data_IF_640762091126
#
_entry.id   IF_640762091126
#
_cell.length_a   1.000
_cell.length_b   1.000
_cell.length_c   1.000
_cell.angle_alpha   90.00
_cell.angle_beta   90.00
_cell.angle_gamma   90.00
#
_symmetry.space_group_name_H-M   'P 1'
#
loop_
_entity.id
_entity.type
_entity.pdbx_description
1 polymer ?
#
# COMPACT_ATOMS: atom_id res chain seq x y z
N UNK A 1 18.47 -22.85 4.50
CA UNK A 1 18.60 -21.40 4.19
C UNK A 1 20.18 -21.22 2.71
N UNK A 2 21.05 -21.95 3.56
CA UNK A 2 22.52 -22.07 2.89
C UNK A 2 22.38 -22.88 1.47
N UNK A 3 21.52 -23.70 1.22
CA UNK A 3 21.40 -24.75 -0.27
C UNK A 3 20.45 -23.89 -1.48
N UNK A 4 19.96 -22.87 -1.29
CA UNK A 4 19.24 -22.30 -2.26
C UNK A 4 19.85 -21.46 -3.14
N UNK A 5 20.74 -20.86 -2.64
CA UNK A 5 21.32 -19.51 -3.30
C UNK A 5 22.39 -19.93 -4.54
N UNK A 6 22.99 -21.34 -4.23
CA UNK A 6 24.03 -21.67 -5.23
C UNK A 6 23.19 -22.15 -6.23
N UNK A 7 21.84 -23.04 -6.08
CA UNK A 7 20.91 -23.27 -7.64
C UNK A 7 20.54 -22.26 -8.07
N UNK A 8 20.02 -20.67 -7.76
CA UNK A 8 19.83 -19.90 -8.18
C UNK A 8 20.65 -19.20 -9.43
N UNK A 9 22.45 -19.49 -9.24
CA UNK A 9 23.59 -18.85 -10.18
C UNK A 9 23.07 -19.80 -11.19
N UNK A 10 22.84 -18.81 -12.13
CA UNK A 10 22.56 -19.18 -13.41
C UNK A 10 24.27 -19.54 -14.30
N UNK A 11 24.84 -20.85 -14.02
CA UNK A 11 25.95 -20.84 -14.37
C UNK A 11 25.91 -21.42 -15.93
N UNK A 12 24.72 -22.31 -16.06
CA UNK A 12 24.08 -22.34 -17.28
C UNK A 12 23.28 -21.58 -18.52
N UNK A 13 22.87 -20.36 -18.27
CA UNK A 13 21.88 -19.91 -18.80
C UNK A 13 21.96 -18.86 -19.47
N UNK A 14 23.71 -17.94 -19.48
CA UNK A 14 24.13 -17.12 -19.67
C UNK A 14 24.60 -17.60 -21.56
N UNK A 15 25.09 -18.55 -21.31
CA UNK A 15 25.67 -19.58 -22.61
C UNK A 15 25.05 -19.47 -23.50
N UNK A 16 23.23 -20.30 -23.29
CA UNK A 16 22.19 -20.19 -24.69
C UNK A 16 21.87 -19.02 -25.34
N UNK A 17 21.55 -18.10 -24.36
CA UNK A 17 21.63 -16.39 -25.47
C UNK A 17 22.81 -15.98 -26.04
N UNK A 18 23.92 -16.25 -25.38
CA UNK A 18 24.94 -15.76 -25.79
C UNK A 18 25.16 -17.00 -27.52
N UNK A 19 25.18 -17.73 -27.09
CA UNK A 19 25.13 -19.49 -28.40
C UNK A 19 24.26 -18.48 -29.41
N UNK A 20 23.24 -18.14 -29.15
CA UNK A 20 21.96 -17.73 -30.33
C UNK A 20 22.45 -16.49 -30.74
N UNK A 21 23.04 -15.28 -29.96
CA UNK A 21 23.45 -13.72 -30.09
C UNK A 21 24.55 -14.29 -31.04
N UNK A 22 25.66 -15.23 -30.79
CA UNK A 22 26.71 -15.72 -32.00
C UNK A 22 26.06 -15.59 -33.40
N UNK A 23 25.45 -16.56 -32.80
CA UNK A 23 24.35 -17.12 -34.66
C UNK A 23 23.92 -16.49 -35.23
N UNK A 24 23.53 -15.08 -34.83
CA UNK A 24 23.08 -13.99 -35.29
C UNK A 24 24.37 -13.35 -35.88
N UNK A 25 25.27 -13.17 -35.53
CA UNK A 25 26.71 -12.09 -36.24
C UNK A 25 26.56 -11.73 -35.09
N UNK A 26 26.39 -11.68 -33.59
CA UNK A 26 26.84 -10.64 -33.03
C UNK A 26 28.02 -11.24 -32.27
N UNK A 27 29.05 -9.92 -32.09
CA UNK A 27 30.92 -10.27 -31.47
C UNK A 27 30.78 -9.77 -29.80
N UNK A 28 30.91 -10.47 -28.83
CA UNK A 28 30.77 -9.84 -28.06
C UNK A 28 32.71 -10.05 -27.14
N UNK A 29 32.90 -9.17 -26.81
CA UNK A 29 34.14 -9.10 -26.37
C UNK A 29 34.34 -8.69 -24.70
N UNK A 30 33.65 -8.13 -24.16
CA UNK A 30 32.75 -7.39 -22.85
C UNK A 30 31.26 -7.56 -21.93
N UNK A 31 30.96 -8.99 -22.78
CA UNK A 31 30.27 -9.87 -22.51
C UNK A 31 30.01 -9.37 -20.10
N UNK A 32 29.21 -8.75 -19.37
CA UNK A 32 29.01 -8.54 -18.25
C UNK A 32 27.87 -8.75 -18.00
N UNK A 33 27.44 -9.47 -16.39
CA UNK A 33 26.42 -10.35 -15.64
C UNK A 33 26.12 -9.20 -14.30
N UNK A 34 24.98 -8.76 -14.12
CA UNK A 34 24.64 -8.16 -13.16
C UNK A 34 24.35 -8.97 -11.33
N UNK A 35 25.16 -10.42 -11.50
CA UNK A 35 25.89 -10.93 -10.75
C UNK A 35 27.17 -11.46 -10.59
N UNK A 36 27.57 -10.82 -11.35
CA UNK A 36 29.45 -10.64 -10.89
C UNK A 36 29.92 -9.63 -10.28
N UNK A 37 30.70 -10.40 -9.52
CA UNK A 37 31.33 -9.57 -8.68
C UNK A 37 31.79 -8.41 -8.45
N UNK A 38 32.27 -7.73 -9.40
CA UNK A 38 32.75 -6.00 -9.43
C UNK A 38 31.39 -5.93 -9.60
N UNK A 39 30.04 -5.91 -10.58
CA UNK A 39 28.99 -5.15 -10.83
C UNK A 39 28.29 -5.00 -9.64
N UNK A 40 28.03 -6.26 -8.42
CA UNK A 40 27.32 -6.32 -7.60
C UNK A 40 28.44 -5.26 -6.54
N UNK A 41 29.86 -5.10 -6.50
CA UNK A 41 30.55 -4.25 -5.46
C UNK A 41 30.30 -2.53 -6.05
N UNK A 42 29.60 -2.46 -7.61
CA UNK A 42 29.34 -1.08 -7.67
C UNK A 42 27.94 -0.65 -7.66
N UNK A 43 27.15 -1.69 -7.87
CA UNK A 43 25.93 -1.57 -7.15
C UNK A 43 25.78 -1.17 -5.45
N UNK A 44 26.58 -1.42 -4.79
CA UNK A 44 26.46 -1.53 -3.27
C UNK A 44 27.34 -0.14 -2.85
N UNK A 45 28.69 0.53 -3.65
CA UNK A 45 28.71 2.06 -3.60
C UNK A 45 28.16 3.00 -4.04
N UNK A 46 27.07 2.82 -5.71
CA UNK A 46 26.18 3.42 -5.69
C UNK A 46 25.44 3.74 -4.64
N UNK A 47 24.68 2.32 -3.94
CA UNK A 47 23.87 2.57 -2.92
C UNK A 47 24.23 3.63 -1.50
N UNK A 48 25.68 3.04 -1.27
CA UNK A 48 26.11 4.00 -0.20
C UNK A 48 26.40 5.41 -0.31
N UNK A 49 26.31 5.63 -1.41
CA UNK A 49 27.12 7.11 -1.78
C UNK A 49 25.50 8.01 -2.18
N UNK A 50 24.58 7.31 -2.76
CA UNK A 50 23.45 7.77 -2.61
C UNK A 50 22.46 7.57 -1.36
N UNK A 51 22.40 7.03 -0.53
CA UNK A 51 22.14 7.06 0.96
C UNK A 51 22.97 8.49 1.84
N UNK A 52 24.32 8.54 1.41
CA UNK A 52 25.32 9.44 2.14
C UNK A 52 24.84 10.94 1.71
N UNK A 53 24.26 11.06 0.32
CA UNK A 53 24.40 12.42 -0.51
C UNK A 53 22.62 12.67 0.04
N UNK A 54 21.78 11.87 1.06
CA UNK A 54 20.38 12.00 1.19
C UNK A 54 19.25 11.88 0.29
N UNK A 55 19.59 11.07 -0.65
CA UNK A 55 18.70 10.60 -2.06
C UNK A 55 18.04 9.43 -1.50
N UNK A 56 18.68 8.21 -0.89
CA UNK A 56 18.44 7.15 -0.45
C UNK A 56 17.90 7.71 1.02
N UNK A 57 16.93 6.70 1.23
CA UNK A 57 15.64 6.80 2.71
C UNK A 57 15.40 6.04 2.70
N UNK A 58 14.64 5.58 4.43
CA UNK A 58 13.45 4.59 4.41
C UNK A 58 12.39 4.96 5.00
N UNK A 59 11.01 4.32 4.41
CA UNK A 59 10.24 4.79 5.07
C UNK A 59 9.12 3.12 5.07
N UNK A 60 8.05 3.74 5.45
CA UNK A 60 6.34 3.10 5.58
C UNK A 60 6.07 3.14 4.51
N UNK A 61 5.23 2.46 3.31
CA UNK A 61 4.64 1.87 2.32
C UNK A 61 3.30 1.16 2.49
N UNK A 62 2.12 1.27 2.22
CA UNK A 62 1.38 -0.11 1.90
C UNK A 62 2.36 -0.64 0.81
N UNK A 63 2.35 -1.93 0.94
CA UNK A 63 2.77 -2.55 -0.61
C UNK A 63 1.65 -3.86 -0.40
N UNK A 64 1.56 -4.12 -2.12
CA UNK A 64 0.17 -5.09 -2.14
C UNK A 64 1.21 -6.56 -1.77
N UNK A 65 0.68 -7.20 -0.65
CA UNK A 65 0.95 -8.67 -0.07
C UNK A 65 -0.02 -9.61 -0.40
N UNK A 66 0.47 -10.74 -0.62
CA UNK A 66 -0.40 -12.34 -0.58
C UNK A 66 -0.04 -13.03 0.39
N UNK A 67 -0.97 -13.87 0.88
CA UNK A 67 -0.45 -14.77 1.98
C UNK A 67 0.27 -15.85 1.55
N UNK A 68 1.48 -16.58 1.91
CA UNK A 68 2.56 -17.30 0.91
C UNK A 68 2.77 -18.47 1.80
N UNK A 69 2.07 -19.90 1.75
CA UNK A 69 2.86 -20.76 2.50
C UNK A 69 4.42 -21.51 2.38
N UNK A 70 5.02 -21.35 3.03
CA UNK A 70 6.28 -21.32 2.66
C UNK A 70 6.87 -22.06 3.79
N UNK A 71 7.28 -23.89 3.81
CA UNK A 71 7.75 -24.54 4.77
C UNK A 71 7.18 -24.09 6.27
N UNK A 72 6.08 -24.88 6.00
CA UNK A 72 5.07 -25.32 7.75
C UNK A 72 4.76 -23.93 8.13
N UNK A 73 5.26 -22.78 7.97
CA UNK A 73 4.74 -20.81 8.33
C UNK A 73 3.80 -20.50 7.44
N UNK A 74 3.12 -19.47 7.24
CA UNK A 74 2.15 -18.57 6.88
C UNK A 74 2.30 -17.22 7.02
N UNK A 75 3.53 -17.24 5.73
CA UNK A 75 3.85 -15.72 6.24
C UNK A 75 3.33 -14.61 5.24
N UNK A 76 2.90 -13.37 5.34
CA UNK A 76 2.99 -12.37 4.17
C UNK A 76 3.99 -12.23 3.45
N UNK A 77 3.70 -12.57 1.80
CA UNK A 77 4.88 -12.04 1.09
C UNK A 77 4.52 -11.03 0.04
N UNK A 78 5.29 -9.71 0.05
CA UNK A 78 5.49 -8.57 -0.48
C UNK A 78 5.25 -9.06 -2.39
N UNK A 79 4.45 -8.51 -2.50
CA UNK A 79 3.99 -8.71 -4.50
C UNK A 79 4.43 -7.79 -4.93
N UNK A 80 5.05 -7.88 -5.65
CA UNK A 80 5.22 -6.76 -6.94
C UNK A 80 4.12 -6.89 -7.74
N UNK A 81 3.73 -5.76 -8.32
CA UNK A 81 2.74 -5.48 -9.14
C UNK A 81 2.85 -6.17 -10.50
N UNK A 82 4.19 -6.46 -10.53
CA UNK A 82 4.51 -7.91 -11.89
C UNK A 82 3.87 -9.08 -11.64
N UNK A 83 3.36 -9.59 -10.06
CA UNK A 83 2.95 -10.90 -9.97
C UNK A 83 1.35 -10.99 -9.46
N UNK A 84 0.49 -9.73 -9.82
CA UNK A 84 -0.92 -10.36 -9.67
C UNK A 84 -1.53 -10.86 -11.45
N UNK A 85 -2.19 -11.99 -10.75
CA UNK A 85 -2.43 -13.04 -12.31
C UNK A 85 -3.54 -12.50 -12.78
N UNK A 86 -4.59 -12.42 -11.84
CA UNK A 86 -6.00 -11.84 -12.30
C UNK A 86 -6.75 -10.97 -11.16
N UNK A 87 -7.73 -10.18 -11.53
CA UNK A 87 -8.94 -9.30 -10.95
C UNK A 87 -10.06 -10.40 -11.03
N UNK A 88 -10.46 -10.64 -10.44
CA UNK A 88 -11.24 -11.46 -9.89
C UNK A 88 -12.80 -10.50 -9.68
N UNK A 89 -14.59 -10.54 -10.23
CA UNK A 89 -15.33 -10.32 -9.24
C UNK A 89 -15.79 -11.44 -8.19
N UNK A 90 -16.10 -10.62 -7.24
CA UNK A 90 -16.43 -11.23 -6.06
C UNK A 90 -17.60 -10.20 -5.72
N UNK A 91 -18.44 -11.38 -4.88
CA UNK A 91 -19.68 -10.84 -3.93
C UNK A 91 -18.98 -10.89 -2.63
N UNK A 92 -18.65 -9.71 -1.58
CA UNK A 92 -18.83 -9.19 -0.56
C UNK A 92 -19.53 -8.51 0.16
N UNK A 93 -19.72 -8.50 1.30
CA UNK A 93 -20.69 -7.63 2.63
C UNK A 93 -19.62 -6.59 2.86
N UNK A 94 -20.98 -5.43 2.38
CA UNK A 94 -20.47 -4.39 2.41
C UNK A 94 -21.82 -3.61 4.43
N UNK A 95 -21.16 -3.15 4.87
CA UNK A 95 -21.96 -2.93 6.28
C UNK A 95 -21.68 -1.36 6.10
N UNK A 96 -22.95 -0.57 6.76
CA UNK A 96 -23.38 0.38 7.47
C UNK A 96 -22.88 0.22 9.03
N UNK A 97 -22.46 0.73 9.27
CA UNK A 97 -21.47 1.27 10.49
C UNK A 97 -21.81 2.05 11.27
N UNK A 98 -22.42 2.49 12.49
CA UNK A 98 -22.15 3.60 13.22
C UNK A 98 -21.06 4.12 13.69
N UNK A 99 -20.00 5.69 13.45
CA UNK A 99 -19.69 6.13 14.25
C UNK A 99 -20.01 7.61 14.80
N UNK A 100 -19.59 7.09 16.50
CA UNK A 100 -20.44 7.78 17.86
C UNK A 100 -18.94 8.71 17.88
N UNK A 101 -19.00 9.98 18.77
CA UNK A 101 -18.26 10.95 19.05
C UNK A 101 -18.32 12.13 18.08
N UNK A 102 -19.95 13.11 18.19
CA UNK A 102 -19.49 14.05 17.29
C UNK A 102 -19.49 15.45 18.13
N UNK A 103 -19.09 15.24 19.83
CA UNK A 103 -19.29 16.21 20.30
C UNK A 103 -18.08 17.41 20.81
N UNK A 104 -17.20 17.26 20.25
CA UNK A 104 -15.98 17.57 20.05
C UNK A 104 -15.54 18.42 19.15
N UNK A 105 -16.03 18.89 18.10
CA UNK A 105 -15.37 19.36 16.65
C UNK A 105 -15.36 21.00 16.86
N UNK A 106 -14.23 21.98 17.08
CA UNK A 106 -14.49 22.94 16.43
C UNK A 106 -14.28 23.10 15.52
N UNK A 107 -15.19 23.46 14.24
CA UNK A 107 -15.12 23.98 12.93
C UNK A 107 -14.63 24.89 12.11
N UNK A 108 -13.66 24.74 11.54
CA UNK A 108 -12.91 25.55 10.93
C UNK A 108 -13.21 25.57 9.16
N UNK A 109 -13.93 26.51 9.41
CA UNK A 109 -14.32 27.06 7.87
C UNK A 109 -13.00 26.69 7.19
N UNK A 110 -12.89 26.59 5.87
CA UNK A 110 -11.85 25.94 4.79
C UNK A 110 -11.14 24.81 4.94
N UNK A 111 -10.98 23.43 4.57
CA UNK A 111 -10.05 22.39 4.67
C UNK A 111 -10.37 21.47 5.30
N UNK A 112 -11.44 20.80 5.45
CA UNK A 112 -11.29 19.27 6.18
C UNK A 112 -10.42 19.12 7.65
N UNK A 113 -11.42 19.35 8.53
CA UNK A 113 -11.36 19.16 10.11
C UNK A 113 -10.47 17.77 10.26
N UNK A 114 -9.62 17.30 11.38
CA UNK A 114 -9.24 16.75 11.96
C UNK A 114 -9.08 16.55 13.68
N UNK A 115 -9.45 15.06 13.79
CA UNK A 115 -8.19 14.47 15.13
C UNK A 115 -9.05 13.60 15.70
N UNK A 116 -8.53 12.30 15.58
CA UNK A 116 -7.84 11.09 17.15
C UNK A 116 -9.14 10.91 17.92
N UNK A 117 -8.87 9.42 18.11
CA UNK A 117 -7.86 8.27 18.18
C UNK A 117 -8.73 7.35 18.93
N UNK A 118 -8.95 6.50 18.81
CA UNK A 118 -9.30 5.57 19.51
C UNK A 118 -8.76 4.39 19.55
N UNK A 119 -7.94 4.17 20.74
CA UNK A 119 -6.92 2.84 21.18
C UNK A 119 -7.34 2.43 22.04
N UNK A 120 -8.96 1.76 21.81
CA UNK A 120 -9.25 0.85 22.97
C UNK A 120 -11.04 0.13 22.15
N UNK A 121 -10.76 -1.45 21.55
CA UNK A 121 -12.41 -1.48 21.29
C UNK A 121 -13.45 -1.14 22.63
N UNK A 122 -13.22 -1.08 23.64
CA UNK A 122 -14.16 -1.15 24.76
C UNK A 122 -14.09 0.48 24.62
N UNK A 123 -13.38 1.52 24.34
CA UNK A 123 -13.32 2.79 23.44
C UNK A 123 -14.83 3.30 22.51
N UNK A 124 -14.37 2.44 22.00
CA UNK A 124 -15.66 2.54 20.36
C UNK A 124 -17.06 1.79 21.18
N UNK A 125 -17.03 1.36 21.95
CA UNK A 125 -18.30 0.25 23.04
C UNK A 125 -19.06 0.87 23.85
N UNK A 126 -18.63 2.11 24.02
CA UNK A 126 -19.29 3.21 25.22
C UNK A 126 -21.05 3.16 24.74
N UNK A 127 -21.84 2.85 25.59
CA UNK A 127 -23.04 3.15 25.39
C UNK A 127 -23.34 4.66 24.43
N UNK A 128 -23.97 4.89 23.78
CA UNK A 128 -25.04 5.61 23.32
C UNK A 128 -25.53 6.84 24.61
N UNK A 129 -25.38 8.02 25.24
CA UNK A 129 -26.04 8.39 26.51
C UNK A 129 -26.56 9.55 25.68
N UNK A 130 -27.84 8.77 25.12
CA UNK A 130 -28.98 9.36 24.87
C UNK A 130 -29.30 10.72 25.56
N UNK A 131 -29.27 11.89 24.52
CA UNK A 131 -29.73 13.00 24.84
C UNK A 131 -29.83 13.57 23.34
N UNK A 132 -28.92 13.27 22.71
CA UNK A 132 -29.03 13.59 20.75
C UNK A 132 -28.39 12.43 20.54
N UNK A 133 -28.90 12.43 19.21
CA UNK A 133 -28.74 10.68 18.22
C UNK A 133 -27.67 11.41 17.57
N UNK A 134 -26.70 12.22 17.63
CA UNK A 134 -25.59 12.51 16.51
C UNK A 134 -24.36 11.74 16.17
N UNK A 135 -24.54 10.60 15.40
CA UNK A 135 -23.60 9.51 14.47
C UNK A 135 -23.53 9.78 13.53
N UNK A 136 -22.41 9.65 12.71
CA UNK A 136 -22.20 9.25 11.02
C UNK A 136 -22.10 8.03 10.87
N UNK A 137 -22.98 7.42 9.81
CA UNK A 137 -22.93 6.38 9.23
C UNK A 137 -21.63 6.02 8.09
N UNK A 138 -20.95 5.47 8.36
CA UNK A 138 -20.30 4.97 7.43
C UNK A 138 -20.60 3.68 6.75
N UNK A 139 -20.04 3.69 5.13
CA UNK A 139 -19.87 2.38 4.78
C UNK A 139 -18.69 1.57 4.73
N UNK A 140 -18.46 0.16 4.38
CA UNK A 140 -17.48 -0.26 4.58
C UNK A 140 -17.34 -1.66 4.28
N UNK A 141 -16.84 -2.56 3.33
CA UNK A 141 -16.05 -3.66 3.31
C UNK A 141 -15.61 -4.49 3.96
N UNK A 142 -14.33 -3.50 4.93
CA UNK A 142 -13.21 -4.22 5.60
C UNK A 142 -13.99 -3.78 7.01
N UNK A 143 -14.53 -4.12 7.65
CA UNK A 143 -15.09 -3.51 8.94
C UNK A 143 -13.76 -3.44 10.11
N UNK A 144 -12.95 -4.85 9.43
CA UNK A 144 -12.01 -5.24 10.64
C UNK A 144 -10.42 -4.35 10.47
N UNK A 145 -10.52 -3.44 9.38
CA UNK A 145 -9.47 -2.48 9.45
C UNK A 145 -9.59 -0.95 10.44
N UNK A 146 -10.51 -0.65 10.82
CA UNK A 146 -11.97 0.24 11.53
C UNK A 146 -10.60 0.21 13.00
N UNK A 147 -9.48 -0.43 13.68
CA UNK A 147 -8.89 -0.94 14.81
C UNK A 147 -7.63 0.09 14.05
N UNK A 148 -7.53 0.72 12.96
CA UNK A 148 -6.46 1.80 12.32
C UNK A 148 -6.89 2.93 11.77
N UNK A 149 -8.30 3.30 12.06
CA UNK A 149 -8.90 4.12 11.37
C UNK A 149 -8.37 5.33 12.14
N UNK A 150 -7.88 6.92 11.33
CA UNK A 150 -7.44 8.42 11.83
C UNK A 150 -8.48 9.15 11.52
N UNK A 151 -9.00 9.25 10.56
CA UNK A 151 -9.81 10.11 10.37
C UNK A 151 -11.28 9.48 9.48
N UNK A 152 -11.94 10.70 9.64
CA UNK A 152 -13.48 10.45 8.53
C UNK A 152 -13.41 11.73 7.81
N UNK A 153 -13.66 11.07 6.35
CA UNK A 153 -13.68 12.52 5.13
C UNK A 153 -15.36 12.52 5.03
N UNK A 154 -15.89 13.82 4.79
CA UNK A 154 -17.22 13.88 4.23
C UNK A 154 -16.90 15.08 3.20
N UNK A 155 -17.80 14.72 2.15
CA UNK A 155 -17.48 15.29 0.85
C UNK A 155 -18.27 16.67 1.04
N UNK A 156 -17.80 17.57 0.51
CA UNK A 156 -18.14 19.02 0.84
C UNK A 156 -19.58 19.34 -0.06
N UNK A 157 -19.38 18.57 -0.75
CA UNK A 157 -20.30 19.12 -1.62
C UNK A 157 -21.72 17.98 -1.14
N UNK A 158 -21.37 17.05 -0.32
CA UNK A 158 -22.77 16.14 0.22
C UNK A 158 -23.03 16.65 1.46
N UNK A 159 -23.61 17.57 1.79
CA UNK A 159 -23.94 18.69 3.26
C UNK A 159 -24.51 17.54 3.02
N UNK A 160 -24.51 17.04 4.83
CA UNK A 160 -25.13 15.92 5.62
C UNK A 160 -27.07 16.59 5.85
N UNK A 161 -27.66 16.37 4.76
CA UNK A 161 -29.34 16.41 4.63
C UNK A 161 -29.79 15.96 5.59
N UNK A 162 -30.39 16.23 6.04
CA UNK A 162 -31.78 15.58 7.07
C UNK A 162 -32.57 14.60 6.71
N UNK A 163 -32.61 14.29 5.59
CA UNK A 163 -32.98 13.14 4.63
C UNK A 163 -31.84 12.72 3.54
N UNK A 164 -30.60 12.08 4.03
CA UNK A 164 -29.66 11.41 3.23
C UNK A 164 -30.62 9.74 3.38
N UNK A 165 -31.20 9.93 2.02
CA UNK A 165 -31.46 8.28 1.63
C UNK A 165 -30.11 7.30 1.68
N UNK A 166 -29.69 6.43 2.14
CA UNK A 166 -28.91 5.40 2.71
C UNK A 166 -29.18 3.93 1.70
N UNK A 167 -29.12 4.95 0.48
CA UNK A 167 -29.11 4.00 -0.24
C UNK A 167 -27.46 3.24 -0.66
N UNK A 168 -26.49 3.71 -0.11
CA UNK A 168 -25.16 2.41 0.38
C UNK A 168 -24.01 3.70 1.12
N UNK A 169 -24.00 4.59 -0.07
CA UNK A 169 -22.54 5.60 0.49
C UNK A 169 -23.29 7.21 1.06
N UNK A 170 -23.00 6.94 2.52
CA UNK A 170 -23.37 8.28 3.57
C UNK A 170 -22.69 9.49 3.10
N UNK A 171 -22.19 9.68 2.09
CA UNK A 171 -21.41 10.74 2.11
C UNK A 171 -20.20 10.84 2.75
N UNK A 172 -19.59 9.72 4.13
CA UNK A 172 -18.81 9.58 4.48
C UNK A 172 -17.76 8.28 4.72
N UNK A 173 -16.17 8.50 4.09
CA UNK A 173 -15.18 7.60 4.19
C UNK A 173 -14.68 7.16 5.50
N UNK A 174 -14.72 6.52 5.67
CA UNK A 174 -13.38 6.10 7.01
C UNK A 174 -12.08 5.91 6.54
N UNK A 175 -11.22 6.52 6.85
CA UNK A 175 -9.81 6.28 6.63
C UNK A 175 -8.59 5.80 7.47
N UNK A 176 -8.34 5.09 6.41
CA UNK A 176 -7.15 3.80 7.24
C UNK A 176 -6.10 3.64 6.37
N UNK A 177 -5.12 4.79 6.24
CA UNK A 177 -3.84 4.93 5.94
C UNK A 177 -2.89 3.79 5.86
N UNK A 178 -3.02 2.98 6.95
CA UNK A 178 -2.01 0.93 6.87
C UNK A 178 -2.77 0.51 6.06
N UNK A 179 -4.08 0.70 5.24
CA UNK A 179 -4.45 -0.68 4.86
C UNK A 179 -5.35 -0.42 3.14
N UNK A 180 -5.09 0.71 3.39
CA UNK A 180 -5.68 1.16 2.03
C UNK A 180 -4.37 2.08 1.18
N UNK A 181 -4.67 2.37 0.00
CA UNK A 181 -3.29 3.21 -0.86
C UNK A 181 -4.06 4.23 -1.22
N UNK A 182 -5.12 4.27 -1.18
CA UNK A 182 -6.29 5.62 -1.69
C UNK A 182 -6.13 6.59 -0.08
N UNK A 183 -6.10 5.79 1.10
CA UNK A 183 -5.89 6.52 2.25
C UNK A 183 -4.89 6.52 2.81
N UNK A 184 -3.63 5.64 2.28
CA UNK A 184 -2.29 6.36 2.76
C UNK A 184 -2.07 7.68 1.75
N UNK A 185 -2.30 8.26 0.64
CA UNK A 185 -2.35 9.27 -0.13
C UNK A 185 -3.00 10.28 0.48
N UNK A 186 -4.16 9.75 1.06
CA UNK A 186 -4.90 11.01 2.01
C UNK A 186 -4.42 11.17 3.26
N UNK A 187 -3.34 10.26 3.78
CA UNK A 187 -2.63 10.24 5.00
C UNK A 187 -1.73 11.16 4.78
N UNK A 188 -1.24 11.25 3.73
CA UNK A 188 0.27 11.99 3.61
C UNK A 188 -0.29 13.83 3.31
N UNK A 189 -0.69 13.31 1.93
CA UNK A 189 -1.79 14.88 2.06
C UNK A 189 -2.13 15.51 2.43
N UNK A 190 -2.54 15.46 4.47
CA UNK A 190 -3.08 15.83 5.63
C UNK A 190 -2.55 16.14 6.58
N UNK A 191 -1.21 14.97 6.06
CA UNK A 191 -0.34 14.47 7.30
C UNK A 191 -0.97 14.20 8.57
N UNK A 192 -1.84 12.95 8.61
CA UNK A 192 -2.20 12.09 9.62
C UNK A 192 -0.80 11.15 9.44
N UNK A 193 -1.39 10.22 10.95
CA UNK A 193 -1.05 9.29 11.20
C UNK A 193 -0.95 8.44 10.40
N UNK A 194 0.00 7.38 10.07
CA UNK A 194 -0.31 6.14 9.61
C UNK A 194 0.07 5.12 10.38
N UNK A 195 -0.85 4.36 10.72
CA UNK A 195 -0.72 3.11 11.68
C UNK A 195 -1.12 2.03 11.14
N UNK A 196 -0.66 0.38 11.21
CA UNK A 196 -1.20 -0.41 11.05
C UNK A 196 -1.92 -1.45 12.19
N UNK A 197 -3.37 -1.95 12.13
CA UNK A 197 -3.52 -2.92 13.05
C UNK A 197 -2.83 -4.40 12.92
N UNK A 198 -2.05 -4.92 11.90
CA UNK A 198 -1.59 -6.07 11.64
C UNK A 198 -0.47 -6.01 11.42
N UNK A 199 0.43 -6.95 12.01
CA UNK A 199 1.93 -7.40 11.51
C UNK A 199 2.38 -8.01 10.27
N UNK A 200 3.46 -8.32 9.89
CA UNK A 200 4.20 -9.02 9.18
C UNK A 200 3.19 -10.12 8.81
N UNK A 201 3.08 -10.21 9.59
CA UNK A 201 2.32 -11.97 9.42
C UNK A 201 0.71 -11.80 9.05
N UNK A 202 0.11 -10.72 8.95
CA UNK A 202 -1.45 -10.37 8.81
C UNK A 202 -1.94 -10.36 10.34
N UNK A 203 -1.42 -10.63 11.40
CA UNK A 203 -1.85 -11.15 13.01
C UNK A 203 -1.85 -9.55 13.44
N UNK A 204 -3.20 -9.51 14.17
CA UNK A 204 -3.64 -8.42 14.65
C UNK A 204 -2.84 -7.91 16.24
N UNK A 205 -2.48 -7.01 15.93
CA UNK A 205 -1.89 -6.15 17.40
C UNK A 205 -2.50 -5.75 18.10
N UNK A 206 -1.78 -4.98 19.54
CA UNK A 206 -2.54 -4.46 20.60
C UNK A 206 -4.24 -3.66 20.27
N UNK A 207 -4.23 -2.80 18.76
CA UNK A 207 -4.73 -1.95 18.97
C UNK A 207 -6.14 -2.57 18.52
N UNK A 208 -6.16 -3.89 18.05
CA UNK A 208 -7.24 -5.08 18.28
C UNK A 208 -7.89 -5.75 19.32
N UNK A 209 -7.63 -4.81 20.60
CA UNK A 209 -8.12 -5.54 21.34
C UNK A 209 -8.13 -6.97 21.97
N UNK A 210 -9.51 -7.62 22.27
CA UNK A 210 -9.76 -8.82 22.52
C UNK A 210 -9.19 -9.90 20.79
N UNK A 211 -8.71 -9.58 20.47
CA UNK A 211 -8.40 -9.72 18.81
C UNK A 211 -7.32 -10.23 18.65
N UNK A 212 -6.44 -9.31 19.47
CA UNK A 212 -4.70 -9.54 19.38
C UNK A 212 -4.24 -10.91 19.20
N UNK A 213 -3.09 -11.15 18.58
CA UNK A 213 -2.63 -12.10 17.87
C UNK A 213 -3.44 -13.38 17.20
N UNK A 214 -4.52 -12.55 16.94
CA UNK A 214 -5.27 -13.58 15.82
C UNK A 214 -5.32 -12.69 14.40
N UNK A 215 -5.36 -13.78 13.68
CA UNK A 215 -5.23 -13.78 12.02
C UNK A 215 -6.41 -12.92 11.68
N UNK A 216 -6.23 -11.29 10.98
CA UNK A 216 -7.64 -10.55 10.33
C UNK A 216 -8.10 -10.85 9.71
N UNK A 217 -7.46 -11.93 8.45
CA UNK A 217 -9.32 -12.27 8.10
C UNK A 217 -9.98 -13.52 8.54
N UNK A 218 -9.64 -13.87 10.11
CA UNK A 218 -10.45 -14.93 10.60
C UNK A 218 -11.32 -14.31 11.55
N UNK A 219 -11.25 -13.03 11.52
CA UNK A 219 -11.91 -12.42 12.88
C UNK A 219 -13.26 -11.87 12.49
N UNK A 220 -13.35 -12.02 10.73
CA UNK A 220 -14.69 -11.01 10.52
C UNK A 220 -16.05 -11.44 10.51
N UNK A 221 -16.51 -12.55 10.18
CA UNK A 221 -17.47 -13.10 10.83
C UNK A 221 -18.02 -12.84 12.56
N UNK A 222 -17.07 -13.29 13.47
CA UNK A 222 -17.17 -12.86 14.65
C UNK A 222 -17.61 -11.01 15.50
N UNK A 223 -16.45 -10.63 14.46
CA UNK A 223 -16.34 -8.66 14.66
C UNK A 223 -17.94 -8.51 14.01
N UNK A 224 -18.51 -8.66 12.90
CA UNK A 224 -19.79 -8.47 12.73
C UNK A 224 -20.81 -8.88 13.34
N UNK A 225 -20.76 -9.61 13.93
CA UNK A 225 -21.71 -10.37 14.88
C UNK A 225 -21.75 -9.49 15.62
N UNK A 226 -20.72 -9.18 16.38
CA UNK A 226 -20.68 -8.20 17.56
C UNK A 226 -21.01 -6.86 17.69
N UNK A 227 -20.87 -6.06 15.87
CA UNK A 227 -21.32 -5.01 15.42
C UNK A 227 -22.91 -4.78 15.78
N UNK A 228 -23.28 -5.95 15.65
CA UNK A 228 -25.16 -6.25 15.26
C UNK A 228 -25.57 -6.33 16.41
N UNK A 229 -24.74 -7.34 17.39
CA UNK A 229 -25.51 -7.40 18.61
C UNK A 229 -25.29 -6.03 19.52
N UNK A 230 -23.98 -5.16 19.01
CA UNK A 230 -23.78 -3.94 19.72
C UNK A 230 -24.99 -2.99 19.10
N UNK A 231 -25.86 -3.29 18.12
CA UNK A 231 -26.69 -2.01 17.42
C UNK A 231 -25.61 -1.26 16.82
N UNK A 232 -24.56 -1.59 16.46
CA UNK A 232 -23.57 -0.47 15.79
C UNK A 232 -23.88 -0.56 14.16
N UNK A 233 -23.22 -2.06 13.60
CA UNK A 233 -23.75 -2.24 12.41
C UNK A 233 -25.50 -2.01 11.68
N UNK A 234 -25.71 -0.78 11.22
CA UNK A 234 -27.21 -1.00 11.04
C UNK A 234 -27.90 -1.41 9.99
N UNK A 235 -26.84 -2.20 8.57
CA UNK A 235 -27.20 -2.55 7.52
C UNK A 235 -26.06 -3.13 6.86
N UNK A 236 -26.38 -4.53 6.69
CA UNK A 236 -25.76 -4.94 5.84
C UNK A 236 -26.10 -5.56 4.00
N UNK A 237 -25.21 -5.12 3.07
CA UNK A 237 -25.85 -5.34 1.65
C UNK A 237 -24.65 -6.51 1.16
N UNK A 238 -25.70 -7.22 0.25
CA UNK A 238 -24.13 -7.74 -0.86
C UNK A 238 -23.58 -6.54 -1.76
N UNK A 239 -22.13 -6.41 -1.98
CA UNK A 239 -21.80 -5.65 -3.16
C UNK A 239 -20.83 -6.57 -4.05
N UNK A 240 -20.41 -6.88 -5.21
CA UNK A 240 -19.72 -6.47 -6.32
C UNK A 240 -18.45 -5.94 -6.12
N UNK A 241 -17.28 -6.77 -5.53
CA UNK A 241 -16.01 -6.00 -5.87
C UNK A 241 -14.84 -7.01 -6.49
N UNK A 242 -13.90 -5.95 -7.03
CA UNK A 242 -12.58 -6.79 -7.97
C UNK A 242 -11.68 -6.87 -6.73
N UNK A 243 -11.59 -8.40 -6.46
CA UNK A 243 -10.18 -8.89 -5.99
C UNK A 243 -9.25 -8.96 -6.57
N UNK A 244 -7.91 -8.70 -5.63
CA UNK A 244 -6.92 -9.42 -6.55
C UNK A 244 -5.99 -10.29 -6.10
N UNK A 245 -5.74 -11.53 -6.76
CA UNK A 245 -5.23 -12.82 -6.59
C UNK A 245 -3.37 -12.98 -7.26
N UNK A 246 -3.01 -13.34 -6.09
CA UNK A 246 -1.04 -13.68 -6.49
C UNK A 246 -1.21 -14.54 -7.34
N UNK A 247 -0.50 -14.65 -8.68
CA UNK A 247 -0.39 -15.66 -9.25
C UNK A 247 0.97 -16.29 -9.31
N UNK A 248 1.55 -15.95 -7.76
CA UNK A 248 2.35 -17.73 -7.28
C UNK A 248 1.61 -17.83 -5.87
N UNK A 249 0.70 -17.56 -5.29
CA UNK A 249 -0.17 -18.54 -4.21
C UNK A 249 -1.18 -18.89 -4.74
N UNK A 250 -1.76 -17.78 -5.70
CA UNK A 250 -3.38 -17.78 -5.46
C UNK A 250 -4.37 -17.36 -4.00
N UNK A 251 -3.62 -16.92 -3.50
CA UNK A 251 -4.02 -15.66 -2.21
C UNK A 251 -4.65 -14.39 -2.71
N UNK A 252 -5.36 -13.70 -1.96
CA UNK A 252 -5.92 -12.82 -1.78
C UNK A 252 -4.90 -11.96 -1.70
N UNK A 253 -4.70 -10.44 -2.71
CA UNK A 253 -3.32 -9.64 -2.21
C UNK A 253 -3.70 -8.63 -1.59
N UNK A 254 -3.25 -8.09 -0.68
CA UNK A 254 -4.04 -7.09 0.51
C UNK A 254 -3.30 -6.02 1.07
N UNK A 255 -3.46 -4.88 1.11
CA UNK A 255 -2.46 -3.87 1.11
C UNK A 255 -1.88 -4.09 2.85
N UNK A 256 -0.78 -4.09 2.94
CA UNK A 256 0.12 -4.23 3.73
C UNK A 256 1.26 -3.26 4.13
N UNK A 257 1.55 -2.48 5.68
CA UNK A 257 2.02 -1.49 5.26
C UNK A 257 3.59 -1.99 5.34
N UNK A 258 4.52 -1.73 4.98
CA UNK A 258 6.05 -2.20 5.14
C UNK A 258 6.74 -1.21 4.55
N UNK A 259 8.23 -1.99 5.76
CA UNK A 259 9.68 -0.99 5.83
C UNK A 259 10.57 -0.96 4.42
N UNK A 260 10.49 0.13 3.80
CA UNK A 260 10.99 0.23 2.24
C UNK A 260 12.08 1.10 2.31
N UNK A 261 12.49 1.03 1.44
CA UNK A 261 14.12 1.83 0.82
C UNK A 261 13.54 2.57 -0.53
N UNK A 262 13.62 3.85 -0.44
CA UNK A 262 12.95 4.56 -1.39
C UNK A 262 14.66 5.51 -2.04
N UNK A 263 14.39 5.62 -3.17
CA UNK A 263 15.31 6.64 -3.73
C UNK A 263 14.28 8.00 -4.07
N UNK A 264 14.63 9.34 -3.47
CA UNK A 264 14.13 10.29 -3.89
C UNK A 264 14.37 10.71 -5.72
N UNK A 265 13.71 9.98 -6.24
CA UNK A 265 13.64 10.30 -8.00
C UNK A 265 14.02 11.93 -8.04
N UNK A 266 12.65 12.65 -7.43
CA UNK A 266 12.82 13.73 -8.06
C UNK A 266 14.34 14.47 -7.57
N UNK A 267 14.23 14.66 -6.26
CA UNK A 267 15.78 15.21 -6.08
C UNK A 267 16.67 15.03 -6.55
N UNK A 268 17.26 13.25 -7.21
CA UNK A 268 18.20 12.94 -7.86
C UNK A 268 18.00 13.84 -8.91
N UNK A 269 16.94 13.70 -9.62
CA UNK A 269 17.07 14.69 -10.61
C UNK A 269 17.18 15.83 -11.32
N UNK A 270 16.75 16.39 -10.17
CA UNK A 270 17.00 18.32 -9.42
C UNK A 270 19.04 18.88 -9.59
N UNK A 271 19.53 17.36 -8.98
CA UNK A 271 20.57 17.39 -8.78
C UNK A 271 21.70 17.38 -10.43
N UNK A 272 20.75 15.98 -11.00
CA UNK A 272 21.71 16.56 -11.91
C UNK A 272 21.14 17.19 -13.20
N UNK A 273 20.38 17.83 -12.99
CA UNK A 273 19.96 19.57 -13.85
C UNK A 273 20.81 20.41 -13.20
N UNK A 274 20.99 20.23 -12.07
CA UNK A 274 22.36 21.07 -11.41
C UNK A 274 23.34 21.05 -12.04
N UNK A 275 24.03 19.81 -11.75
CA UNK A 275 25.10 19.63 -12.74
C UNK A 275 25.51 19.43 -14.10
N UNK A 276 24.07 19.18 -15.06
CA UNK A 276 24.40 19.03 -16.26
C UNK A 276 22.91 19.96 -16.96
N UNK A 277 22.83 21.12 -16.68
CA UNK A 277 21.24 21.55 -17.66
C UNK A 277 21.35 21.49 -19.03
N UNK A 278 19.74 20.44 -18.83
CA UNK A 278 19.03 20.48 -20.07
C UNK A 278 19.88 19.06 -21.03
N UNK A 279 20.15 18.37 -19.77
CA UNK A 279 21.35 17.06 -20.27
C UNK A 279 20.53 16.14 -21.39
N UNK A 280 19.50 16.38 -21.42
CA UNK A 280 18.42 15.70 -22.16
C UNK A 280 18.62 16.17 -24.07
N UNK A 281 18.68 17.60 -23.84
CA UNK A 281 18.67 18.34 -25.17
C UNK A 281 20.69 17.69 -26.09
N UNK A 282 21.39 17.15 -24.78
CA UNK A 282 22.63 16.38 -25.57
C UNK A 282 22.82 14.95 -25.91
N UNK A 283 21.36 14.46 -25.56
CA UNK A 283 21.11 13.46 -25.95
C UNK A 283 20.55 12.89 -28.14
N UNK A 284 20.72 12.36 -28.56
CA UNK A 284 20.46 11.94 -29.41
C UNK A 284 19.07 10.79 -29.53
N UNK A 285 17.94 11.44 -29.50
CA UNK A 285 16.53 10.65 -29.57
C UNK A 285 16.09 10.00 -31.06
N UNK A 286 16.66 8.59 -31.13
CA UNK A 286 15.62 7.55 -32.44
C UNK A 286 14.67 6.97 -32.08
N UNK A 287 13.31 7.73 -32.52
CA UNK A 287 13.42 8.70 -32.76
C UNK A 287 13.14 9.83 -32.02
N UNK A 288 12.55 11.13 -32.50
CA UNK A 288 13.08 12.34 -31.90
C UNK A 288 11.86 12.20 -30.75
N UNK A 289 10.67 11.73 -30.99
CA UNK A 289 9.33 11.82 -30.37
C UNK A 289 9.63 11.07 -28.61
N UNK A 290 10.82 10.27 -28.42
CA UNK A 290 11.32 9.56 -27.22
C UNK A 290 11.50 10.92 -26.13
N UNK A 291 12.15 12.09 -26.49
CA UNK A 291 12.66 12.92 -25.67
C UNK A 291 11.17 13.48 -25.07
N UNK A 292 9.97 13.66 -25.63
CA UNK A 292 9.37 14.16 -24.89
C UNK A 292 8.93 13.50 -23.85
N UNK A 293 8.61 11.90 -24.60
CA UNK A 293 8.33 10.92 -23.48
C UNK A 293 9.17 11.18 -22.22
N UNK A 294 10.34 11.32 -22.26
CA UNK A 294 11.32 10.96 -20.96
C UNK A 294 11.30 12.59 -20.32
N UNK A 295 11.00 13.87 -20.68
CA UNK A 295 10.61 14.74 -20.29
C UNK A 295 9.42 14.50 -19.39
N UNK A 296 8.47 14.28 -19.92
CA UNK A 296 7.27 13.94 -19.42
C UNK A 296 6.82 12.93 -18.37
N UNK A 297 7.81 11.65 -18.51
CA UNK A 297 7.91 11.08 -17.06
C UNK A 297 8.64 11.69 -15.91
N UNK A 298 9.93 12.13 -16.46
CA UNK A 298 10.82 13.54 -15.52
C UNK A 298 10.15 14.22 -14.71
N UNK A 299 9.32 14.97 -15.47
CA UNK A 299 8.00 15.48 -14.63
C UNK A 299 7.21 15.03 -13.71
N UNK A 300 6.25 13.89 -13.89
CA UNK A 300 5.65 13.08 -13.26
C UNK A 300 6.60 12.27 -12.52
N UNK A 301 7.85 12.09 -11.99
CA UNK A 301 8.66 11.15 -11.64
C UNK A 301 7.87 11.47 -9.93
N UNK A 302 7.67 10.12 -9.29
CA UNK A 302 8.01 9.71 -7.37
C UNK A 302 9.04 9.15 -6.99
N UNK A 303 8.98 8.92 -6.20
CA UNK A 303 10.23 8.09 -4.93
C UNK A 303 9.87 6.99 -5.70
N UNK A 304 11.23 6.33 -6.09
CA UNK A 304 11.07 4.77 -6.43
C UNK A 304 11.49 4.02 -5.52
N UNK A 305 10.85 2.55 -5.36
CA UNK A 305 11.07 2.00 -4.26
C UNK A 305 12.37 0.78 -4.58
N UNK A 306 13.07 1.18 -3.81
CA UNK A 306 14.00 -0.05 -4.26
C UNK A 306 14.60 -1.01 -3.90
N UNK A 307 13.75 -1.55 -2.75
CA UNK A 307 13.28 -2.74 -2.26
C UNK A 307 12.61 -3.60 -3.02
N UNK A 308 13.03 -5.30 -2.93
CA UNK A 308 12.39 -6.33 -3.26
C UNK A 308 12.64 -7.58 -2.15
N UNK A 309 11.56 -7.80 -2.06
CA UNK A 309 11.49 -9.43 -0.95
C UNK A 309 11.47 -10.20 -1.82
N UNK A 310 12.63 -10.48 -2.35
CA UNK A 310 13.27 -11.94 -3.14
C UNK A 310 14.04 -12.59 -2.43
N UNK A 311 14.01 -13.55 -2.28
CA UNK A 311 14.73 -14.67 -1.37
C UNK A 311 16.08 -14.48 -1.01
#
# INVERSE_FOLDING_TARGET
MPEFLPRAKLKNYPSRNLILMKRKGTIHFRASFTLDPVIQKQVKEAFVKLYQDGLIYRGETPELAAKREVFEETNLVVENLENIAEEIEEKEKILAVKFVDYNSWEVKEGSGLYRSFFTNFDEYLKPLNSAKNDYLLVATSRPETIFADVALFINPHDQPDESIKIDFGSGVLKCTPGHDFADYELGKKYQLPIISCVNEKGILNELAGPWQGREISSIREEFVAKLVEKKICVKIKEYETNLAYSSKSGAVIEPLLSQQWFLDLPALIKEVEKKQPNFLSKIEFMPNQFQKKIEDWKNKTHEWCISRQLW
#
